data_IF_092782939905
#
_entry.id   IF_092782939905
#
_cell.length_a   1.000
_cell.length_b   1.000
_cell.length_c   1.000
_cell.angle_alpha   90.00
_cell.angle_beta   90.00
_cell.angle_gamma   90.00
#
_symmetry.space_group_name_H-M   'P 1'
#
loop_
_entity.id
_entity.type
_entity.pdbx_description
1 polymer ?
#
# COMPACT_ATOMS: atom_id res chain seq x y z
N UNK A 1 -1.75 -11.21 -29.15
CA UNK A 1 -1.81 -11.14 -27.98
C UNK A 1 -3.24 -11.82 -26.97
N UNK A 2 -3.64 -12.60 -28.17
CA UNK A 2 -5.00 -13.45 -27.77
C UNK A 2 -4.54 -14.40 -26.98
N UNK A 3 -3.18 -14.98 -27.31
CA UNK A 3 -2.90 -16.45 -26.51
C UNK A 3 -2.17 -15.94 -25.32
N UNK A 4 -1.83 -14.28 -24.73
CA UNK A 4 -1.66 -13.96 -23.22
C UNK A 4 -2.44 -13.47 -22.96
N UNK A 5 -3.78 -12.62 -23.09
CA UNK A 5 -4.72 -12.87 -22.79
C UNK A 5 -5.54 -13.86 -22.10
N UNK A 6 -5.89 -14.95 -22.97
CA UNK A 6 -6.51 -16.36 -22.80
C UNK A 6 -5.37 -17.33 -21.31
N UNK A 7 -4.32 -16.54 -21.22
CA UNK A 7 -3.46 -17.18 -20.74
C UNK A 7 -3.56 -16.56 -19.19
N UNK A 8 -4.24 -15.39 -19.01
CA UNK A 8 -4.06 -14.45 -17.96
C UNK A 8 -4.36 -15.26 -16.42
N UNK A 9 -5.05 -16.01 -16.05
CA UNK A 9 -5.22 -16.31 -14.97
C UNK A 9 -4.16 -17.06 -14.65
N UNK A 10 -3.15 -18.33 -15.57
CA UNK A 10 -2.02 -18.81 -15.28
C UNK A 10 -0.96 -18.00 -14.86
N UNK A 11 -0.91 -17.00 -15.84
CA UNK A 11 0.50 -15.95 -15.82
C UNK A 11 0.32 -15.25 -14.69
N UNK A 12 -1.10 -14.59 -13.69
CA UNK A 12 -0.97 -14.11 -12.85
C UNK A 12 -0.57 -14.57 -11.72
N UNK A 13 -1.71 -16.06 -11.87
CA UNK A 13 -0.86 -17.09 -10.65
C UNK A 13 0.25 -17.77 -10.55
N UNK A 14 1.08 -17.71 -11.44
CA UNK A 14 2.58 -17.77 -11.98
C UNK A 14 3.39 -17.22 -11.38
N UNK A 15 2.82 -15.31 -11.67
CA UNK A 15 3.65 -14.84 -11.22
C UNK A 15 3.95 -14.47 -9.69
N UNK A 16 2.22 -14.27 -9.31
CA UNK A 16 2.27 -14.13 -7.82
C UNK A 16 3.14 -15.31 -7.10
N UNK A 17 3.09 -16.51 -7.27
CA UNK A 17 3.94 -17.30 -6.78
C UNK A 17 4.97 -17.47 -6.56
N UNK A 18 5.72 -16.97 -8.15
CA UNK A 18 6.96 -17.00 -8.26
C UNK A 18 7.54 -16.16 -7.29
N UNK A 19 6.91 -14.66 -6.65
CA UNK A 19 7.60 -13.55 -6.04
C UNK A 19 7.38 -13.74 -4.64
N UNK A 20 6.17 -14.08 -4.58
CA UNK A 20 5.69 -14.92 -2.58
C UNK A 20 6.86 -15.17 -2.66
N UNK A 21 7.44 -16.82 -3.08
CA UNK A 21 8.73 -17.77 -3.29
C UNK A 21 9.80 -16.99 -2.97
N UNK A 22 9.96 -15.53 -4.27
CA UNK A 22 11.46 -15.22 -4.18
C UNK A 22 11.53 -14.14 -3.14
N UNK A 23 10.30 -13.47 -2.87
CA UNK A 23 10.52 -12.94 -1.42
C UNK A 23 10.19 -13.25 0.05
N UNK A 24 9.87 -14.73 -0.16
CA UNK A 24 9.74 -15.72 0.93
C UNK A 24 11.16 -16.17 1.95
N UNK A 25 12.06 -16.52 0.31
CA UNK A 25 13.48 -16.84 0.61
C UNK A 25 14.47 -15.78 1.10
N UNK A 26 14.27 -14.45 0.48
CA UNK A 26 15.20 -13.66 0.75
C UNK A 26 14.58 -13.01 1.98
N UNK A 27 13.69 -12.78 2.39
CA UNK A 27 13.47 -12.36 3.93
C UNK A 27 13.99 -13.54 4.38
N UNK A 28 14.57 -14.87 4.79
CA UNK A 28 15.40 -15.88 5.48
C UNK A 28 16.58 -15.40 5.00
N UNK A 29 16.87 -15.33 4.21
CA UNK A 29 18.47 -15.56 4.03
C UNK A 29 19.13 -13.72 4.49
N UNK A 30 18.49 -12.80 4.37
CA UNK A 30 18.25 -11.40 4.71
C UNK A 30 17.46 -10.58 5.14
N UNK A 31 17.21 -10.60 6.27
CA UNK A 31 15.59 -9.88 7.14
C UNK A 31 16.43 -9.11 7.51
N UNK A 32 15.61 -7.43 7.10
CA UNK A 32 15.95 -6.25 7.50
C UNK A 32 15.68 -6.22 8.94
N UNK A 33 14.48 -6.73 9.43
CA UNK A 33 13.94 -6.57 10.94
C UNK A 33 14.17 -7.67 11.88
N UNK A 34 14.14 -8.28 13.26
CA UNK A 34 14.00 -9.07 13.71
C UNK A 34 12.27 -9.44 13.44
N UNK A 35 12.27 -10.71 13.61
CA UNK A 35 10.65 -10.85 14.16
C UNK A 35 10.25 -11.98 15.58
N UNK A 36 9.53 -11.25 16.30
CA UNK A 36 9.03 -11.55 17.86
C UNK A 36 8.08 -12.87 17.55
N UNK A 37 7.47 -12.69 16.10
CA UNK A 37 5.93 -13.33 16.16
C UNK A 37 6.28 -14.28 15.14
N UNK A 38 5.57 -15.54 15.76
CA UNK A 38 6.12 -16.75 14.70
C UNK A 38 5.13 -16.31 13.03
N UNK A 39 5.92 -16.88 11.89
CA UNK A 39 5.39 -16.78 10.28
C UNK A 39 4.31 -17.34 10.40
N UNK A 40 4.12 -19.00 10.59
CA UNK A 40 2.75 -19.69 10.58
C UNK A 40 1.64 -18.66 10.85
N UNK A 41 1.52 -17.95 12.39
CA UNK A 41 0.47 -17.52 12.67
C UNK A 41 -0.12 -15.89 11.48
N UNK A 42 1.16 -15.21 10.94
CA UNK A 42 0.65 -14.23 10.44
C UNK A 42 0.44 -14.45 8.52
N UNK A 43 1.04 -15.72 8.30
CA UNK A 43 1.07 -16.01 6.98
C UNK A 43 -0.11 -17.03 7.02
N UNK A 44 -0.67 -17.85 8.15
CA UNK A 44 -1.70 -18.62 7.57
C UNK A 44 -3.34 -17.43 7.50
N UNK A 45 -3.06 -16.66 8.12
CA UNK A 45 -3.99 -15.75 8.41
C UNK A 45 -3.99 -14.80 7.08
N UNK A 46 -3.38 -14.19 6.96
CA UNK A 46 -2.99 -13.34 5.64
C UNK A 46 -3.34 -14.04 4.32
N UNK A 47 -2.60 -15.18 4.22
CA UNK A 47 -3.18 -15.96 2.67
C UNK A 47 -4.75 -16.33 3.06
N UNK A 48 -5.01 -16.89 4.32
CA UNK A 48 -6.39 -17.02 4.58
C UNK A 48 -7.34 -15.77 3.81
N UNK A 49 -7.29 -14.29 3.92
CA UNK A 49 -7.55 -13.21 3.69
C UNK A 49 -7.95 -13.46 2.02
N UNK A 50 -6.15 -13.72 1.02
CA UNK A 50 -6.52 -13.71 -0.82
C UNK A 50 -7.37 -14.96 -0.84
N UNK A 51 -7.42 -15.93 0.11
CA UNK A 51 -8.07 -16.83 -0.81
C UNK A 51 -9.90 -16.31 -0.77
N UNK A 52 -10.11 -15.70 0.59
CA UNK A 52 -11.50 -14.92 0.56
C UNK A 52 -12.09 -14.16 0.10
N UNK A 53 -11.16 -12.98 -0.13
CA UNK A 53 -10.78 -12.09 -1.36
C UNK A 53 -11.20 -12.60 -2.72
N UNK A 54 -10.47 -13.47 -3.02
CA UNK A 54 -10.38 -13.82 -4.36
C UNK A 54 -11.92 -14.61 -4.85
N UNK A 55 -12.12 -15.00 -3.48
CA UNK A 55 -13.73 -15.69 -4.04
C UNK A 55 -14.78 -15.05 -3.90
N UNK A 56 -14.83 -13.64 -3.35
CA UNK A 56 -16.14 -12.48 -2.67
C UNK A 56 -15.58 -11.78 -3.87
N UNK A 57 -14.55 -11.44 -4.68
CA UNK A 57 -13.96 -10.88 -5.81
C UNK A 57 -14.82 -11.42 -7.09
N UNK A 58 -14.90 -12.94 -7.49
CA UNK A 58 -14.98 -13.45 -8.31
C UNK A 58 -16.32 -14.03 -8.43
N UNK A 59 -17.48 -14.06 -6.79
CA UNK A 59 -18.94 -14.15 -6.64
C UNK A 59 -19.30 -12.95 -7.32
N UNK A 60 -18.91 -11.93 -7.07
CA UNK A 60 -19.45 -10.47 -6.64
C UNK A 60 -19.55 -9.80 -7.99
N UNK A 61 -18.36 -9.58 -9.18
CA UNK A 61 -18.20 -9.18 -10.43
C UNK A 61 -18.20 -10.56 -11.35
N UNK A 62 -18.64 -10.73 -12.06
CA UNK A 62 -18.65 -11.45 -13.37
C UNK A 62 -17.66 -10.90 -14.27
N UNK A 63 -17.20 -9.80 -14.00
CA UNK A 63 -16.10 -9.21 -15.28
C UNK A 63 -14.88 -8.45 -14.29
N UNK A 64 -14.00 -9.23 -14.38
CA UNK A 64 -12.54 -8.22 -13.68
C UNK A 64 -12.31 -6.98 -14.84
N UNK A 65 -11.20 -6.18 -14.10
CA UNK A 65 -10.69 -5.31 -14.84
C UNK A 65 -10.00 -5.66 -16.51
N UNK A 66 -9.44 -6.69 -16.35
CA UNK A 66 -8.68 -7.11 -17.48
C UNK A 66 -10.13 -7.36 -18.71
N UNK A 67 -10.72 -8.24 -18.40
CA UNK A 67 -12.29 -8.64 -19.59
C UNK A 67 -13.07 -7.18 -19.50
N UNK A 68 -13.07 -5.85 -18.73
CA UNK A 68 -13.34 -5.05 -18.65
C UNK A 68 -12.85 -3.82 -19.78
N UNK A 69 -11.36 -4.04 -19.91
CA UNK A 69 -10.97 -3.57 -20.93
C UNK A 69 -11.13 -4.08 -22.20
N UNK A 70 -11.12 -5.24 -22.48
CA UNK A 70 -11.67 -5.76 -23.92
C UNK A 70 -13.10 -5.49 -24.01
N UNK A 71 -14.26 -5.41 -22.99
CA UNK A 71 -15.69 -4.56 -23.44
C UNK A 71 -15.53 -3.37 -24.22
N UNK A 72 -14.39 -2.50 -22.99
CA UNK A 72 -14.07 -0.88 -23.73
C UNK A 72 -13.68 -0.93 -24.88
N UNK A 73 -12.51 -1.76 -25.30
CA UNK A 73 -11.98 -1.94 -26.98
C UNK A 73 -13.20 -2.08 -27.86
N UNK A 74 -13.98 -3.19 -27.86
CA UNK A 74 -14.89 -3.52 -28.23
C UNK A 74 -16.08 -2.41 -28.67
N UNK A 75 -16.36 -1.72 -27.79
CA UNK A 75 -17.50 -0.84 -27.69
C UNK A 75 -16.83 0.81 -27.76
N UNK A 76 -15.94 0.89 -28.26
CA UNK A 76 -15.26 2.10 -28.46
C UNK A 76 -15.24 3.12 -26.99
N UNK A 77 -15.13 2.56 -26.14
CA UNK A 77 -15.56 3.14 -24.71
C UNK A 77 -13.98 3.88 -24.34
N UNK A 78 -14.26 5.01 -23.74
CA UNK A 78 -12.74 5.47 -22.66
C UNK A 78 -11.84 6.10 -23.67
N UNK A 79 -11.36 6.92 -23.11
CA UNK A 79 -10.36 8.14 -23.30
C UNK A 79 -9.38 7.26 -24.72
N UNK A 80 -8.79 6.45 -24.13
CA UNK A 80 -7.99 5.65 -25.83
C UNK A 80 -8.86 4.99 -26.53
N UNK A 81 -9.83 4.52 -26.49
CA UNK A 81 -10.76 4.43 -27.49
C UNK A 81 -11.23 5.40 -28.67
N UNK A 82 -10.93 6.36 -28.22
CA UNK A 82 -11.38 7.70 -28.67
C UNK A 82 -10.19 8.57 -29.66
N UNK A 83 -8.75 8.37 -29.04
CA UNK A 83 -7.82 8.76 -29.70
C UNK A 83 -7.28 7.95 -30.22
N UNK A 84 -6.82 8.76 -31.40
CA UNK A 84 -5.48 8.27 -32.49
C UNK A 84 -3.94 8.38 -32.27
N UNK A 85 -4.09 7.22 -31.31
CA UNK A 85 -2.37 6.66 -30.47
C UNK A 85 -1.78 5.80 -30.39
N UNK A 86 -1.01 5.65 -30.90
CA UNK A 86 0.14 4.25 -31.16
C UNK A 86 0.07 3.45 -29.42
N UNK A 87 -0.33 2.13 -29.95
CA UNK A 87 -0.47 1.20 -29.19
C UNK A 87 0.36 0.50 -27.78
N UNK A 88 1.84 0.98 -28.62
CA UNK A 88 2.89 1.16 -27.29
C UNK A 88 2.77 2.13 -26.26
N UNK A 89 2.16 4.20 -27.17
CA UNK A 89 1.94 4.75 -26.07
C UNK A 89 0.86 4.99 -25.03
N UNK A 90 -0.31 4.11 -25.97
CA UNK A 90 -1.56 3.63 -24.77
C UNK A 90 -1.23 3.00 -23.57
N UNK A 91 -0.38 1.96 -24.04
CA UNK A 91 -0.25 0.98 -22.84
C UNK A 91 1.01 1.57 -21.88
N UNK A 92 1.92 2.41 -22.33
CA UNK A 92 3.00 2.92 -20.92
C UNK A 92 2.12 4.05 -20.44
N UNK A 93 1.39 5.07 -21.13
CA UNK A 93 0.46 6.10 -20.72
C UNK A 93 -0.75 5.63 -19.43
N UNK A 94 -1.18 4.61 -20.01
CA UNK A 94 -2.46 3.70 -19.43
C UNK A 94 -1.91 3.51 -17.92
N UNK A 95 -0.83 2.37 -18.12
CA UNK A 95 0.70 2.59 -16.68
C UNK A 95 0.54 3.14 -15.75
N UNK A 96 0.66 4.24 -16.08
CA UNK A 96 0.81 5.60 -15.85
C UNK A 96 -0.09 5.92 -14.62
N UNK A 97 -1.50 6.33 -15.71
CA UNK A 97 -2.63 6.86 -15.07
C UNK A 97 -3.12 5.95 -14.32
N UNK A 98 -2.81 4.44 -14.35
CA UNK A 98 -3.27 3.53 -13.44
C UNK A 98 -2.93 3.48 -11.81
N UNK A 99 -1.06 3.46 -11.67
CA UNK A 99 -0.77 3.65 -11.07
C UNK A 99 -0.82 4.61 -10.05
N UNK A 100 -1.11 6.23 -10.53
CA UNK A 100 -1.77 7.37 -9.93
C UNK A 100 -2.88 7.21 -9.51
N UNK A 101 -3.71 6.27 -9.87
CA UNK A 101 -4.93 6.15 -9.40
C UNK A 101 -5.01 5.41 -8.31
N UNK A 102 -4.09 4.41 -8.53
CA UNK A 102 -4.44 3.68 -7.06
C UNK A 102 -3.69 4.23 -5.90
N UNK A 103 -2.29 5.39 -6.06
CA UNK A 103 -1.76 6.18 -5.28
C UNK A 103 -3.15 7.08 -4.70
N UNK A 104 -3.49 7.90 -5.36
CA UNK A 104 -4.75 8.63 -4.81
C UNK A 104 -5.84 7.82 -4.50
N UNK A 105 -6.37 6.87 -4.62
CA UNK A 105 -7.19 5.92 -3.65
C UNK A 105 -6.32 5.46 -2.38
N UNK A 106 -5.45 5.24 -2.40
CA UNK A 106 -4.55 5.16 -1.20
C UNK A 106 -4.96 6.29 -0.33
N UNK A 107 -4.09 7.00 -0.55
CA UNK A 107 -4.34 8.49 -0.02
C UNK A 107 -6.03 8.80 0.59
N UNK A 108 -6.76 8.40 -0.71
CA UNK A 108 -8.39 8.39 -0.03
C UNK A 108 -8.73 7.87 1.01
N UNK A 109 -8.12 6.03 1.12
CA UNK A 109 -8.32 5.02 2.06
C UNK A 109 -7.74 6.14 3.30
N UNK A 110 -6.72 6.67 3.42
CA UNK A 110 -6.02 7.52 4.59
C UNK A 110 -6.92 8.43 4.76
N UNK A 111 -7.63 9.38 4.00
CA UNK A 111 -8.20 10.66 4.40
C UNK A 111 -9.40 10.61 5.04
N UNK A 112 -10.49 10.09 4.41
CA UNK A 112 -11.80 9.37 4.99
C UNK A 112 -11.82 8.33 6.15
N UNK A 113 -12.47 8.77 7.23
CA UNK A 113 -12.83 7.57 7.81
C UNK A 113 -12.42 6.60 8.36
N UNK A 114 -14.13 6.64 7.14
CA UNK A 114 -14.74 5.33 7.59
C UNK A 114 -13.79 4.24 6.40
N UNK A 115 -13.39 4.72 5.34
CA UNK A 115 -12.14 3.61 4.33
C UNK A 115 -11.20 3.70 5.51
N UNK A 116 -10.40 4.92 6.24
CA UNK A 116 -9.46 4.09 6.90
C UNK A 116 -9.83 2.97 8.22
N UNK A 117 -11.24 3.03 8.53
CA UNK A 117 -11.58 2.13 9.41
C UNK A 117 -11.35 0.58 8.97
N UNK A 118 -11.24 0.71 7.59
CA UNK A 118 -11.64 -1.02 6.46
C UNK A 118 -9.85 -1.08 6.32
N UNK A 119 -9.08 0.15 5.75
CA UNK A 119 -7.47 0.00 5.53
C UNK A 119 -6.47 -0.41 6.88
N UNK A 120 -7.34 0.08 7.73
CA UNK A 120 -6.23 -0.24 9.15
C UNK A 120 -6.34 -1.42 8.97
N UNK A 121 -6.80 -2.42 8.56
CA UNK A 121 -6.34 -4.12 8.81
C UNK A 121 -5.26 -4.29 8.37
N UNK A 122 -5.29 -3.22 7.24
CA UNK A 122 -3.64 -3.73 6.91
C UNK A 122 -2.26 -3.06 7.84
N UNK A 123 -2.59 -2.22 8.25
CA UNK A 123 -1.52 -1.21 9.02
C UNK A 123 -1.82 -1.74 10.23
N UNK A 124 -2.62 -2.48 11.10
CA UNK A 124 -2.34 -3.44 12.03
C UNK A 124 -1.89 -4.52 12.35
N UNK A 125 -1.07 -4.63 11.45
CA UNK A 125 0.17 -5.83 11.31
C UNK A 125 0.76 -5.40 12.39
N UNK A 126 1.75 -6.45 13.07
CA UNK A 126 2.61 -6.17 14.52
C UNK A 126 4.02 -5.99 13.89
N UNK A 127 4.22 -7.29 12.25
CA UNK A 127 5.32 -7.17 11.76
C UNK A 127 5.26 -6.39 10.62
N UNK A 128 6.14 -7.04 9.94
CA UNK A 128 5.89 -6.26 8.91
C UNK A 128 6.81 -7.49 7.35
N UNK A 129 6.31 -7.84 6.48
CA UNK A 129 6.73 -9.05 5.64
C UNK A 129 6.22 -9.44 4.24
N UNK A 130 6.50 -10.01 3.05
CA UNK A 130 5.74 -10.09 2.28
C UNK A 130 4.14 -10.25 2.19
N UNK A 131 3.58 -10.95 3.09
CA UNK A 131 2.50 -10.95 3.67
C UNK A 131 1.71 -9.97 3.91
N UNK A 132 2.43 -8.96 4.32
CA UNK A 132 1.54 -7.57 5.09
C UNK A 132 0.65 -7.41 3.85
N UNK A 133 1.44 -6.79 2.46
CA UNK A 133 1.05 -6.32 1.12
C UNK A 133 -0.64 -7.18 0.79
N UNK A 134 -0.57 -7.90 1.09
CA UNK A 134 -2.06 -9.29 0.90
C UNK A 134 -2.97 -9.16 2.12
N UNK A 135 -2.65 -7.99 3.00
CA UNK A 135 -3.67 -8.40 4.17
C UNK A 135 -4.22 -7.06 3.94
N UNK A 136 -5.32 -7.15 3.42
CA UNK A 136 -6.98 -6.37 2.79
C UNK A 136 -8.67 -6.95 3.50
N UNK A 137 -8.88 -5.73 3.94
CA UNK A 137 -10.11 -6.00 4.37
C UNK A 137 -11.32 -7.06 3.01
N UNK A 138 -12.11 -7.55 3.03
CA UNK A 138 -12.87 -7.61 2.02
C UNK A 138 -13.87 -6.52 1.00
N UNK A 139 -14.15 -5.86 2.29
CA UNK A 139 -15.23 -4.78 2.00
C UNK A 139 -13.87 -3.62 1.31
N UNK A 140 -12.91 -3.47 1.27
CA UNK A 140 -12.36 -2.45 0.81
C UNK A 140 -11.83 -3.67 -0.79
N UNK A 141 -11.50 -4.19 -0.55
CA UNK A 141 -11.40 -4.86 -2.02
C UNK A 141 -12.57 -5.04 -3.06
N UNK A 142 -13.41 -5.20 -2.61
CA UNK A 142 -14.46 -4.68 -3.56
C UNK A 142 -14.76 -3.26 -3.88
N UNK A 143 -14.99 -2.16 -2.81
CA UNK A 143 -14.77 -0.58 -2.82
C UNK A 143 -13.53 -0.44 -4.04
N UNK A 144 -11.88 -1.39 -3.70
CA UNK A 144 -11.11 -0.98 -4.64
C UNK A 144 -10.99 -1.10 -5.99
N UNK A 145 -11.93 -2.73 -6.17
CA UNK A 145 -12.56 -3.13 -7.57
C UNK A 145 -13.12 -2.32 -8.32
N UNK A 146 -14.55 -1.57 -7.76
CA UNK A 146 -15.44 -1.25 -8.11
C UNK A 146 -14.42 0.21 -8.73
N UNK A 147 -13.71 1.14 -8.00
CA UNK A 147 -12.59 2.28 -8.43
C UNK A 147 -12.12 1.68 -9.90
N UNK A 148 -11.26 0.66 -9.49
CA UNK A 148 -10.56 0.36 -10.67
C UNK A 148 -11.26 -0.12 -12.00
N UNK A 149 -12.61 -0.17 -11.79
CA UNK A 149 -13.23 -0.69 -12.89
C UNK A 149 -14.05 0.11 -13.50
N UNK A 150 -14.13 1.74 -12.40
CA UNK A 150 -14.62 3.12 -13.10
C UNK A 150 -13.22 3.91 -13.90
N UNK A 151 -12.08 3.21 -13.53
CA UNK A 151 -10.75 4.49 -14.05
C UNK A 151 -10.67 3.36 -15.10
N UNK A 152 -10.84 1.84 -15.48
CA UNK A 152 -10.42 0.99 -16.55
C UNK A 152 -11.60 1.82 -17.68
N UNK A 153 -13.16 1.74 -16.93
CA UNK A 153 -13.95 1.91 -18.17
C UNK A 153 -13.99 3.70 -18.89
N UNK A 154 -13.23 4.83 -17.78
CA UNK A 154 -13.23 5.62 -18.21
C UNK A 154 -12.18 6.14 -18.73
N UNK A 155 -10.73 5.54 -18.94
CA UNK A 155 -9.80 5.26 -19.84
C UNK A 155 -9.99 4.96 -20.74
N UNK A 156 -10.59 3.49 -20.90
CA UNK A 156 -10.84 2.72 -22.00
C UNK A 156 -8.84 2.04 -22.38
N UNK A 157 -8.33 1.53 -21.33
CA UNK A 157 -6.74 1.58 -21.72
C UNK A 157 -6.44 -0.05 -22.41
N UNK A 158 -5.73 -0.44 -23.26
CA UNK A 158 -5.62 -1.78 -23.79
C UNK A 158 -5.36 -3.03 -22.44
N UNK A 159 -6.29 -3.79 -22.78
CA UNK A 159 -6.31 -4.75 -21.98
C UNK A 159 -4.76 -5.67 -21.55
N UNK A 160 -3.70 -5.62 -22.71
CA UNK A 160 -2.77 -5.99 -21.97
C UNK A 160 -2.16 -5.03 -20.85
N UNK A 161 -2.14 -3.53 -20.81
CA UNK A 161 -2.11 -2.63 -20.36
C UNK A 161 -2.23 -3.16 -18.56
N UNK A 162 -3.73 -3.13 -18.63
CA UNK A 162 -4.32 -4.04 -17.30
C UNK A 162 -4.03 -4.96 -16.55
N UNK A 163 -3.39 -6.10 -18.01
CA UNK A 163 -3.00 -7.09 -17.51
C UNK A 163 -1.71 -7.08 -16.57
N UNK A 164 -0.66 -6.26 -16.95
CA UNK A 164 0.78 -6.15 -16.87
C UNK A 164 0.62 -4.87 -15.58
N UNK A 165 0.08 -4.14 -16.21
CA UNK A 165 -0.30 -3.64 -14.47
C UNK A 165 -0.95 -4.09 -13.24
N UNK A 166 -1.67 -4.72 -13.72
CA UNK A 166 -2.39 -5.74 -12.46
C UNK A 166 -1.43 -6.50 -11.98
N UNK A 167 -0.23 -7.28 -13.04
CA UNK A 167 1.02 -8.36 -12.07
C UNK A 167 2.22 -7.65 -11.62
N UNK A 168 2.35 -6.11 -12.00
CA UNK A 168 3.14 -5.37 -11.49
C UNK A 168 2.95 -5.11 -10.43
N UNK A 169 1.56 -4.84 -10.13
CA UNK A 169 0.92 -4.00 -8.61
C UNK A 169 1.27 -5.35 -7.94
N UNK A 170 0.60 -6.30 -7.77
CA UNK A 170 0.74 -7.41 -7.07
C UNK A 170 2.41 -7.91 -6.64
N UNK A 171 3.57 -7.84 -7.65
CA UNK A 171 4.52 -8.24 -7.42
C UNK A 171 5.26 -6.93 -7.03
N UNK A 172 4.87 -5.74 -7.01
CA UNK A 172 5.81 -4.50 -6.40
C UNK A 172 4.96 -5.05 -5.08
N UNK A 173 3.62 -4.74 -4.89
CA UNK A 173 3.28 -5.23 -3.16
C UNK A 173 3.80 -6.03 -2.60
N UNK A 174 4.08 -7.05 -3.14
CA UNK A 174 4.87 -8.57 -2.27
C UNK A 174 6.38 -7.78 -1.71
N UNK A 175 7.15 -7.15 -2.77
CA UNK A 175 8.27 -6.28 -2.85
C UNK A 175 8.45 -5.71 -1.67
N UNK A 176 7.97 -4.76 -1.62
CA UNK A 176 7.68 -3.53 -1.02
C UNK A 176 6.69 -3.22 0.67
N UNK A 177 6.57 -4.28 1.13
CA UNK A 177 6.23 -5.45 1.82
C UNK A 177 7.20 -5.88 2.89
N UNK A 178 8.37 -6.61 1.88
CA UNK A 178 9.14 -7.38 2.27
C UNK A 178 9.99 -7.01 3.30
N UNK A 179 10.05 -8.30 4.39
CA UNK A 179 11.11 -7.77 5.54
C UNK A 179 12.81 -7.94 4.96
N UNK A 180 13.33 -7.28 3.33
CA UNK A 180 14.56 -7.76 3.02
C UNK A 180 15.57 -6.29 3.56
N UNK A 181 16.59 -6.65 3.76
CA UNK A 181 17.58 -5.48 3.63
C UNK A 181 18.13 -5.53 2.21
N UNK A 182 17.98 -4.54 1.69
CA UNK A 182 18.59 -3.66 0.60
C UNK A 182 19.90 -3.08 1.21
N UNK A 183 21.61 -3.27 0.47
CA UNK A 183 22.36 -2.04 0.75
C UNK A 183 22.49 -1.04 0.59
N UNK A 184 22.30 -0.01 1.19
CA UNK A 184 21.82 1.52 1.52
C UNK A 184 22.49 2.12 -0.13
N UNK A 185 23.34 1.84 -0.83
CA UNK A 185 23.52 2.45 -2.21
C UNK A 185 22.44 1.79 -3.57
N UNK A 186 22.10 0.40 -3.36
CA UNK A 186 21.47 0.02 -4.20
C UNK A 186 20.04 0.47 -3.51
N UNK A 187 19.50 0.57 -2.15
CA UNK A 187 18.17 1.11 -1.79
C UNK A 187 17.79 2.81 -2.71
N UNK A 188 19.10 3.39 -2.56
CA UNK A 188 18.98 4.90 -2.76
C UNK A 188 18.69 4.81 -3.84
N UNK A 189 19.12 4.42 -4.95
CA UNK A 189 18.90 4.88 -6.46
C UNK A 189 17.50 3.86 -6.46
N UNK A 190 17.34 2.65 -6.14
CA UNK A 190 16.05 1.89 -6.44
C UNK A 190 15.05 2.57 -6.50
N UNK A 191 14.87 3.69 -5.26
CA UNK A 191 13.73 3.98 -4.28
C UNK A 191 13.40 5.57 -5.25
N UNK A 192 14.33 5.59 -6.79
CA UNK A 192 13.72 6.88 -7.84
C UNK A 192 12.69 5.69 -8.46
N UNK A 193 12.72 4.58 -9.04
CA UNK A 193 12.45 4.07 -9.94
C UNK A 193 11.31 3.25 -9.55
N UNK A 194 11.24 2.42 -8.42
CA UNK A 194 9.87 1.95 -7.64
C UNK A 194 9.87 1.87 -6.30
N UNK A 195 9.01 1.83 -5.65
CA UNK A 195 8.43 1.63 -3.92
C UNK A 195 9.49 0.76 -3.34
N UNK A 196 10.55 1.19 -2.65
CA UNK A 196 11.20 0.19 -2.23
C UNK A 196 11.19 -0.87 -0.58
N UNK A 197 11.34 -1.56 -0.05
CA UNK A 197 10.83 -1.90 1.27
C UNK A 197 11.01 -0.90 2.53
N UNK A 198 12.42 -0.48 2.41
CA UNK A 198 12.48 0.53 3.42
C UNK A 198 12.25 1.86 3.30
N UNK A 199 11.44 2.33 1.89
CA UNK A 199 10.44 3.38 1.45
C UNK A 199 8.91 3.06 2.48
N UNK A 200 8.61 1.98 1.87
CA UNK A 200 6.89 1.73 2.47
C UNK A 200 6.72 1.08 3.83
N UNK A 201 7.85 0.84 4.14
CA UNK A 201 7.95 0.56 5.71
C UNK A 201 7.83 1.80 6.37
N UNK A 202 8.00 2.94 6.21
CA UNK A 202 7.85 3.90 6.81
C UNK A 202 6.61 4.30 7.08
N UNK A 203 5.91 3.82 6.17
CA UNK A 203 4.17 4.10 6.23
C UNK A 203 3.87 3.43 6.92
N UNK A 204 4.20 1.73 7.12
CA UNK A 204 3.95 1.14 8.26
C UNK A 204 4.02 1.51 10.09
N UNK A 205 4.44 2.72 9.99
CA UNK A 205 4.80 2.88 11.16
C UNK A 205 3.78 3.38 12.04
N UNK A 206 3.94 3.30 13.55
CA UNK A 206 2.91 3.30 14.52
C UNK A 206 2.94 5.03 14.54
N UNK A 207 3.94 6.04 13.95
CA UNK A 207 3.71 7.13 14.10
C UNK A 207 2.61 7.94 12.64
N UNK A 208 1.45 8.28 13.61
CA UNK A 208 0.44 9.35 12.41
C UNK A 208 1.20 9.92 10.93
N UNK A 209 2.18 10.48 11.49
CA UNK A 209 2.89 11.41 10.32
C UNK A 209 4.04 10.57 9.11
N UNK A 210 4.35 9.79 9.76
CA UNK A 210 5.08 8.30 9.18
C UNK A 210 3.93 7.42 8.56
N UNK A 211 2.49 7.14 8.78
CA UNK A 211 2.05 6.59 8.47
C UNK A 211 1.10 7.21 7.51
N UNK A 212 0.71 8.41 7.50
CA UNK A 212 0.50 9.32 6.33
C UNK A 212 1.23 9.94 5.39
N UNK A 213 2.18 8.77 4.91
CA UNK A 213 3.33 9.35 4.15
C UNK A 213 3.73 7.92 3.17
N UNK A 214 4.40 7.87 1.82
CA UNK A 214 4.96 6.82 1.12
C UNK A 214 3.63 6.12 0.76
N UNK A 215 2.42 6.76 0.11
CA UNK A 215 1.70 6.45 -0.46
C UNK A 215 2.06 5.30 -1.56
N UNK A 216 2.86 5.23 -2.31
CA UNK A 216 2.83 4.77 -3.46
C UNK A 216 3.00 3.23 -3.45
N UNK A 217 2.52 2.79 -4.64
CA UNK A 217 2.85 1.09 -4.69
C UNK A 217 4.08 0.70 -5.70
N UNK A 218 3.63 0.77 -7.06
CA UNK A 218 4.91 0.94 -7.97
C UNK A 218 5.69 2.35 -7.61
N UNK A 219 5.33 3.51 -8.38
CA UNK A 219 6.30 4.32 -8.42
C UNK A 219 6.15 5.31 -7.36
N UNK A 220 7.58 5.63 -6.75
CA UNK A 220 7.64 6.58 -5.79
C UNK A 220 7.44 7.91 -6.10
N UNK A 221 7.18 8.40 -7.48
CA UNK A 221 7.31 9.62 -8.34
C UNK A 221 5.68 10.19 -7.16
N UNK A 222 4.77 9.68 -7.08
CA UNK A 222 3.81 10.54 -6.91
C UNK A 222 4.05 11.05 -5.38
N UNK A 223 4.17 10.11 -4.76
CA UNK A 223 4.48 10.97 -3.29
C UNK A 223 5.72 12.29 -2.87
N UNK A 224 6.66 12.10 -4.18
CA UNK A 224 7.81 12.92 -4.06
C UNK A 224 6.98 14.07 -5.23
N UNK A 225 6.36 14.14 -6.02
CA UNK A 225 5.23 15.48 -6.82
C UNK A 225 4.40 15.74 -5.87
N UNK A 226 3.73 15.09 -4.87
CA UNK A 226 2.46 15.51 -3.93
C UNK A 226 3.24 15.84 -2.44
N UNK A 227 4.28 15.76 -2.50
CA UNK A 227 4.99 15.90 -1.49
C UNK A 227 4.35 15.31 -0.05
N UNK A 228 4.29 14.09 -0.42
CA UNK A 228 3.97 12.92 1.17
C UNK A 228 4.85 12.01 1.17
N UNK A 229 6.73 12.00 0.18
CA UNK A 229 7.71 11.34 0.77
C UNK A 229 8.15 11.42 2.14
N UNK A 230 8.49 10.99 3.02
CA UNK A 230 9.60 10.62 3.82
C UNK A 230 10.62 9.52 3.42
N UNK A 231 12.03 10.13 3.65
CA UNK A 231 13.04 9.22 3.44
C UNK A 231 13.22 8.45 4.83
N UNK A 232 13.29 8.24 5.60
CA UNK A 232 13.62 7.58 7.22
C UNK A 232 12.77 7.85 7.96
N UNK A 233 12.14 6.71 8.24
CA UNK A 233 11.56 6.36 9.50
C UNK A 233 12.74 7.35 10.95
N UNK A 234 11.84 7.92 11.52
CA UNK A 234 12.10 8.44 13.21
C UNK A 234 12.98 8.17 14.12
N UNK A 235 12.37 6.90 14.51
CA UNK A 235 13.49 6.00 14.80
C UNK A 235 14.58 5.23 14.34
N UNK A 236 14.54 5.17 13.19
CA UNK A 236 15.28 4.44 11.61
C UNK A 236 14.60 3.16 11.57
N UNK A 237 14.69 2.42 10.57
CA UNK A 237 13.98 1.06 10.37
C UNK A 237 13.87 -0.14 11.47
N UNK A 238 14.84 -0.33 12.57
CA UNK A 238 15.13 -0.96 13.36
C UNK A 238 14.60 -0.55 14.85
N UNK A 239 14.12 0.36 14.96
CA UNK A 239 13.86 1.52 15.94
C UNK A 239 13.07 1.61 16.35
N UNK A 240 12.47 1.74 14.74
CA UNK A 240 10.67 2.27 14.92
C UNK A 240 9.49 0.72 15.23
N UNK A 241 8.41 1.30 15.68
CA UNK A 241 7.19 0.50 16.34
C UNK A 241 6.56 0.54 14.52
N UNK A 242 6.44 -0.99 14.40
CA UNK A 242 5.04 -1.04 12.88
C UNK A 242 4.01 -1.71 14.19
N UNK A 243 2.66 -1.35 13.06
CA UNK A 243 1.31 -1.23 13.44
C UNK A 243 1.34 0.08 13.43
N UNK A 244 -0.08 -0.23 14.26
CA UNK A 244 -1.28 1.16 14.58
C UNK A 244 -1.04 0.84 16.45
N UNK A 245 -1.87 1.94 17.40
CA UNK A 245 -1.49 2.10 18.66
C UNK A 245 -3.07 1.03 19.20
N UNK A 246 -4.01 0.38 18.32
CA UNK A 246 -4.81 -0.26 18.20
C UNK A 246 -4.51 -1.71 17.60
N UNK A 247 -4.71 -2.68 18.17
CA UNK A 247 -5.16 -3.88 18.05
C UNK A 247 -3.68 -4.69 18.12
N UNK A 248 -2.90 -4.42 19.45
CA UNK A 248 -1.83 -4.55 19.30
C UNK A 248 -1.66 -6.43 20.11
N UNK A 249 -2.21 -7.10 19.91
CA UNK A 249 -1.72 -8.80 20.54
C UNK A 249 -1.68 -9.66 18.99
N UNK A 250 -0.63 -10.57 19.79
CA UNK A 250 -0.83 -11.68 18.48
C UNK A 250 -2.48 -12.42 18.36
N UNK A 251 -3.66 -12.57 18.92
CA UNK A 251 -4.58 -12.55 19.09
C UNK A 251 -5.34 -11.67 17.86
N UNK A 252 -5.22 -10.35 17.75
CA UNK A 252 -5.66 -9.31 16.54
C UNK A 252 -5.10 -9.69 15.43
N UNK A 253 -4.26 -10.51 14.86
CA UNK A 253 -3.57 -11.33 13.79
C UNK A 253 -4.06 -12.44 13.38
N UNK A 254 -5.74 -12.70 13.82
CA UNK A 254 -6.38 -13.71 13.57
C UNK A 254 -7.36 -13.50 12.85
N UNK A 255 -7.63 -14.50 11.67
CA UNK A 255 -8.73 -13.84 10.53
C UNK A 255 -9.72 -12.99 11.06
N UNK A 256 -10.86 -13.82 12.38
CA UNK A 256 -11.83 -13.75 12.96
C UNK A 256 -11.81 -12.59 13.41
N UNK A 257 -10.59 -12.22 14.14
CA UNK A 257 -10.46 -10.87 14.63
C UNK A 257 -10.09 -9.80 13.71
N UNK A 258 -9.78 -9.52 12.71
CA UNK A 258 -8.85 -8.91 11.22
C UNK A 258 -10.37 -8.63 11.25
N UNK A 259 -11.34 -9.45 10.71
CA UNK A 259 -12.54 -8.87 9.69
C UNK A 259 -13.06 -8.02 10.86
N UNK A 260 -13.34 -7.95 11.83
CA UNK A 260 -14.18 -7.57 12.95
C UNK A 260 -13.62 -5.51 12.93
N UNK A 261 -12.18 -5.66 12.81
CA UNK A 261 -11.17 -4.13 13.11
C UNK A 261 -12.13 -3.21 12.69
N UNK A 262 -12.68 -3.20 11.48
CA UNK A 262 -13.00 -1.88 11.14
C UNK A 262 -14.34 -1.38 11.93
N UNK A 263 -15.15 -2.28 12.81
CA UNK A 263 -16.14 -2.06 13.28
C UNK A 263 -15.79 -1.92 14.90
N UNK A 264 -14.39 -2.49 15.41
CA UNK A 264 -13.74 -1.59 16.46
C UNK A 264 -13.09 -0.63 16.88
N UNK A 265 -13.25 -0.35 18.38
CA UNK A 265 -12.42 1.04 18.60
C UNK A 265 -12.99 2.41 17.75
N UNK A 266 -12.03 3.56 18.14
CA UNK A 266 -12.22 4.63 17.38
C UNK A 266 -11.67 4.49 16.06
N UNK A 267 -11.76 5.44 15.44
CA UNK A 267 -11.00 5.87 13.89
C UNK A 267 -9.99 6.65 13.84
N UNK A 268 -10.20 7.54 15.39
CA UNK A 268 -9.25 8.45 15.50
C UNK A 268 -7.96 8.66 15.58
N UNK A 269 -7.15 9.38 15.08
CA UNK A 269 -5.48 9.40 15.60
C UNK A 269 -4.53 9.33 14.03
N UNK A 270 -5.09 8.36 13.35
CA UNK A 270 -4.36 8.54 11.73
C UNK A 270 -5.14 8.45 10.64
N UNK A 271 -6.38 9.15 10.69
CA UNK A 271 -7.24 9.80 9.90
C UNK A 271 -6.15 11.18 9.01
N UNK A 272 -6.00 11.19 7.88
CA UNK A 272 -5.15 12.78 7.63
C UNK A 272 -5.70 14.42 8.01
N UNK A 273 -7.04 14.16 8.39
CA UNK A 273 -7.05 15.20 9.68
C UNK A 273 -6.90 15.44 10.71
N UNK A 274 -5.88 14.21 11.22
CA UNK A 274 -5.69 13.97 12.83
C UNK A 274 -6.69 14.17 13.70
N UNK A 275 -7.67 13.88 12.76
CA UNK A 275 -8.42 14.51 14.44
C UNK A 275 -8.70 13.03 14.98
N UNK A 276 -8.43 13.96 17.16
CA UNK A 276 -8.54 12.95 18.00
C UNK A 276 -6.77 12.52 18.17
N UNK A 277 -6.09 12.64 17.34
CA UNK A 277 -4.82 12.69 17.48
C UNK A 277 -3.81 13.57 18.66
N UNK A 278 -3.63 12.85 19.71
CA UNK A 278 -2.72 13.89 21.16
C UNK A 278 -1.32 13.41 20.90
N UNK A 279 -0.43 14.18 20.78
CA UNK A 279 1.07 14.38 20.74
C UNK A 279 1.07 13.24 22.38
N UNK A 280 2.21 12.33 21.97
CA UNK A 280 2.94 11.52 23.28
C UNK A 280 3.09 12.90 24.42
N UNK A 281 3.15 12.25 25.63
CA UNK A 281 3.39 13.16 26.49
C UNK A 281 5.18 13.60 26.80
N UNK A 282 5.47 12.86 26.24
CA UNK A 282 7.09 12.72 25.72
C UNK A 282 7.65 14.09 24.52
N UNK A 283 7.06 14.03 23.58
CA UNK A 283 7.05 14.77 22.66
C UNK A 283 6.23 16.51 23.21
N UNK A 284 5.45 16.52 23.64
CA UNK A 284 5.17 17.40 24.49
C UNK A 284 5.74 18.16 25.16
N UNK A 285 6.43 17.33 26.52
CA UNK A 285 7.65 17.52 27.41
C UNK A 285 8.65 18.62 26.37
N UNK A 286 9.05 17.93 25.20
CA UNK A 286 10.28 18.93 24.41
C UNK A 286 9.94 19.77 23.50
N UNK A 287 8.75 19.68 23.29
CA UNK A 287 8.48 21.30 22.70
C UNK A 287 8.49 22.10 23.67
N UNK A 288 7.89 21.98 24.83
CA UNK A 288 7.78 22.97 25.69
C UNK A 288 9.60 23.08 26.19
N UNK A 289 10.52 22.75 26.26
CA UNK A 289 11.43 22.65 26.71
C UNK A 289 12.08 23.64 25.50
N UNK A 290 11.80 23.27 24.29
CA UNK A 290 12.40 24.26 23.36
C UNK A 290 11.61 25.41 23.14
N UNK A 291 10.78 26.01 23.20
CA UNK A 291 10.07 27.02 23.42
C UNK A 291 10.72 28.12 24.92
N UNK A 292 11.08 27.45 25.82
CA UNK A 292 11.64 28.21 27.16
C UNK A 292 13.08 28.48 26.37
N UNK A 293 14.01 28.01 25.64
CA UNK A 293 15.22 27.86 25.09
C UNK A 293 15.25 29.24 24.42
N UNK A 294 14.30 29.78 23.70
CA UNK A 294 14.05 30.86 22.52
C UNK A 294 13.03 31.97 23.21
N UNK A 295 13.89 32.77 24.12
CA UNK A 295 13.45 33.66 24.84
C UNK A 295 14.46 35.08 24.47
N UNK A 296 14.18 35.67 23.59
CA UNK A 296 15.53 36.51 23.40
C UNK A 296 15.82 37.72 24.66
N UNK A 297 17.25 37.59 25.15
CA UNK A 297 18.05 38.04 25.77
C UNK A 297 17.82 39.71 25.83
N UNK A 298 16.44 40.14 26.18
CA UNK A 298 16.12 41.73 26.04
C UNK A 298 17.09 42.05 27.00
N UNK A 299 18.97 42.85 26.45
CA UNK A 299 19.54 43.60 27.06
C UNK A 299 18.97 45.01 27.55
N UNK A 300 18.78 45.38 28.69
CA UNK A 300 18.99 46.51 29.01
C UNK A 300 20.42 47.19 28.53
N UNK A 301 20.40 48.02 27.88
CA UNK A 301 21.21 49.22 27.80
C UNK A 301 20.38 50.36 28.38
N UNK A 302 21.04 50.75 29.69
CA UNK A 302 21.46 52.58 30.46
C UNK A 302 22.46 53.11 29.36
#
# INVERSE_FOLDING_TARGET
>A
MDAILNAEPELRLAAFLSVLAIMALWEIAAPRRRRDIPRVIRWTNNLALVVIDTAILRLTFPILAVGLAVIAEDRGWGLFNTLEVPVWAAVLVSMLLLDIAIYLQHVMFHAIPALWRLHRMHHADLEFDATTGLRFHPIEILISMVFKLAVVAALGPPAVAVLLFEVILNATALFNHANISLPPSVDRWLRWIVVTPDMHRVHHSVDPRETNSNYGFNLPWWDRLLGTYIAQPAKGHTGMDIGIEQFRTTRDLWIDRMLVQPIRGPASGYALDMSGYSKPQSEQALDSQSDKTNIPDTEERD
#
